data_IF_043510541860
#
_entry.id   IF_043510541860
#
_cell.length_a   1.000
_cell.length_b   1.000
_cell.length_c   1.000
_cell.angle_alpha   90.00
_cell.angle_beta   90.00
_cell.angle_gamma   90.00
#
_symmetry.space_group_name_H-M   'P 1'
#
loop_
_entity.id
_entity.type
_entity.pdbx_description
1 polymer ?
#
# COMPACT_ATOMS: atom_id res chain seq x y z
N UNK A 1 -15.29 -14.67 1.13
CA UNK A 1 -15.41 -13.16 1.35
C UNK A 1 -16.29 -12.92 2.33
N UNK A 2 -18.16 -13.62 1.78
CA UNK A 2 -19.14 -13.01 2.84
C UNK A 2 -18.87 -12.79 3.67
N UNK A 3 -18.45 -14.41 4.52
CA UNK A 3 -18.22 -14.71 5.65
C UNK A 3 -17.27 -14.15 6.58
N UNK A 4 -16.23 -13.85 6.19
CA UNK A 4 -15.13 -13.30 6.53
C UNK A 4 -15.41 -11.71 6.57
N UNK A 5 -16.08 -11.48 5.92
CA UNK A 5 -16.58 -9.45 6.01
C UNK A 5 -17.39 -9.30 7.02
N UNK A 6 -18.59 -10.59 7.47
CA UNK A 6 -19.41 -10.64 8.66
C UNK A 6 -18.91 -10.92 9.92
N UNK A 7 -17.40 -11.63 10.24
CA UNK A 7 -16.76 -12.03 11.61
C UNK A 7 -15.95 -10.35 11.90
N UNK A 8 -15.25 -9.68 10.58
CA UNK A 8 -14.23 -8.69 11.02
C UNK A 8 -15.55 -7.54 11.66
N UNK A 9 -14.79 -6.56 12.23
CA UNK A 9 -15.32 -5.40 12.62
C UNK A 9 -16.07 -4.32 11.54
N UNK A 10 -17.44 -3.62 12.26
CA UNK A 10 -17.84 -2.35 10.81
C UNK A 10 -16.71 -1.95 10.46
N UNK A 11 -16.52 -1.34 9.35
CA UNK A 11 -15.69 -0.29 8.79
C UNK A 11 -13.82 -0.74 8.60
N UNK A 12 -13.56 -2.01 8.94
CA UNK A 12 -12.64 -2.47 8.39
C UNK A 12 -12.17 -2.74 7.28
N UNK A 13 -10.53 -2.23 7.28
CA UNK A 13 -10.10 -2.28 5.87
C UNK A 13 -9.81 -4.22 5.39
N UNK A 14 -10.17 -3.37 4.04
CA UNK A 14 -10.46 -4.93 3.30
C UNK A 14 -9.31 -5.80 3.14
N UNK A 15 -8.12 -5.36 2.90
CA UNK A 15 -6.97 -5.84 2.45
C UNK A 15 -6.48 -7.07 4.10
N UNK A 16 -7.26 -7.00 5.84
CA UNK A 16 -7.32 -7.58 6.61
C UNK A 16 -8.24 -8.63 6.56
N UNK A 17 -8.85 -8.67 5.60
CA UNK A 17 -9.52 -10.05 4.91
C UNK A 17 -8.75 -11.40 4.71
N UNK A 18 -7.49 -11.10 3.69
CA UNK A 18 -6.63 -12.01 3.57
C UNK A 18 -6.22 -12.66 4.48
N UNK A 19 -5.73 -11.50 5.66
CA UNK A 19 -5.33 -12.35 6.95
C UNK A 19 -6.18 -12.95 7.80
N UNK A 20 -7.67 -12.86 7.67
CA UNK A 20 -8.84 -13.73 8.71
C UNK A 20 -8.65 -14.89 7.66
N UNK A 21 -8.76 -14.66 6.49
CA UNK A 21 -8.65 -16.19 6.01
C UNK A 21 -8.06 -17.58 5.95
N UNK A 22 -6.48 -16.28 5.87
CA UNK A 22 -5.57 -17.20 6.28
C UNK A 22 -5.51 -18.09 8.14
N UNK A 23 -5.91 -17.24 8.57
CA UNK A 23 -5.99 -18.23 9.95
C UNK A 23 -7.19 -18.94 10.02
N UNK A 24 -8.87 -18.76 9.54
CA UNK A 24 -9.96 -19.57 9.25
C UNK A 24 -9.39 -20.98 8.72
N UNK A 25 -9.12 -20.79 7.33
CA UNK A 25 -8.82 -21.87 6.51
C UNK A 25 -7.41 -22.97 7.13
N UNK A 26 -6.66 -21.72 8.18
CA UNK A 26 -5.36 -22.46 8.17
C UNK A 26 -4.22 -22.81 6.72
N UNK A 27 -4.38 -21.83 6.33
CA UNK A 27 -3.77 -21.73 4.58
C UNK A 27 -2.35 -20.59 4.78
N UNK A 28 -0.98 -21.42 4.67
CA UNK A 28 -0.10 -20.47 4.80
C UNK A 28 0.54 -20.90 3.49
N UNK A 29 1.65 -20.19 3.54
CA UNK A 29 2.16 -19.70 2.18
C UNK A 29 2.05 -18.87 0.87
N UNK A 30 1.13 -19.65 -0.29
CA UNK A 30 0.39 -19.23 -1.47
C UNK A 30 -0.51 -19.82 -1.54
N UNK A 31 -1.64 -18.89 -1.92
CA UNK A 31 -3.26 -19.36 -1.93
C UNK A 31 -3.82 -18.45 -3.34
N UNK A 32 -4.63 -18.51 -4.18
CA UNK A 32 -5.53 -17.94 -4.88
C UNK A 32 -6.63 -17.90 -4.43
N UNK A 33 -6.96 -16.41 -4.88
CA UNK A 33 -8.24 -16.33 -4.37
C UNK A 33 -9.19 -15.38 -5.67
N UNK A 34 -10.25 -16.40 -6.27
CA UNK A 34 -10.86 -16.15 -7.03
C UNK A 34 -11.92 -15.19 -6.70
N UNK A 35 -12.15 -13.54 -7.29
CA UNK A 35 -12.61 -12.30 -6.92
C UNK A 35 -13.92 -11.91 -7.84
N UNK A 36 -14.46 -13.07 -9.25
CA UNK A 36 -15.13 -12.89 -9.62
C UNK A 36 -16.45 -12.91 -9.33
N UNK A 37 -17.83 -11.96 -9.67
CA UNK A 37 -17.43 -10.91 -10.61
C UNK A 37 -16.62 -9.30 -9.81
N UNK A 38 -16.33 -9.32 -8.65
CA UNK A 38 -15.86 -7.89 -8.21
C UNK A 38 -14.18 -7.87 -8.66
N UNK A 39 -13.35 -8.66 -9.42
CA UNK A 39 -12.40 -8.00 -9.46
C UNK A 39 -11.59 -9.56 -9.86
N UNK A 40 -10.48 -8.79 -10.72
CA UNK A 40 -9.63 -10.18 -11.01
C UNK A 40 -8.82 -11.02 -9.88
N UNK A 41 -8.87 -12.38 -10.34
CA UNK A 41 -8.28 -13.05 -9.32
C UNK A 41 -6.81 -12.82 -9.03
N UNK A 42 -6.36 -13.03 -7.43
CA UNK A 42 -5.51 -12.63 -6.85
C UNK A 42 -4.69 -13.84 -6.20
N UNK A 43 -3.61 -13.57 -6.70
CA UNK A 43 -2.57 -14.41 -5.72
C UNK A 43 -2.16 -13.88 -4.24
N UNK A 44 -2.57 -14.64 -3.14
CA UNK A 44 -1.93 -14.27 -1.65
C UNK A 44 -0.60 -14.66 -1.32
N UNK A 45 0.20 -13.71 -1.24
CA UNK A 45 1.50 -14.52 -0.44
C UNK A 45 1.29 -14.11 0.97
N UNK A 46 1.44 -15.19 1.89
CA UNK A 46 1.70 -14.49 3.44
C UNK A 46 3.10 -14.99 3.96
N UNK A 47 3.80 -15.80 3.37
CA UNK A 47 5.01 -16.58 3.97
C UNK A 47 5.97 -15.31 3.90
N UNK A 48 6.98 -14.54 4.76
CA UNK A 48 7.80 -13.96 4.53
C UNK A 48 8.65 -14.00 4.05
N UNK A 49 9.09 -15.17 4.13
CA UNK A 49 10.49 -16.36 2.95
C UNK A 49 10.23 -16.04 1.67
N UNK A 50 8.61 -16.40 0.97
CA UNK A 50 8.32 -16.22 -0.44
C UNK A 50 8.16 -14.90 -0.54
N UNK A 51 7.66 -13.76 0.47
CA UNK A 51 7.51 -12.43 -0.26
C UNK A 51 9.16 -11.88 -0.06
N UNK A 52 10.11 -12.26 0.11
CA UNK A 52 11.33 -11.39 0.04
C UNK A 52 11.85 -12.23 -1.13
N UNK A 53 11.65 -13.31 -1.82
CA UNK A 53 11.52 -13.75 -3.15
C UNK A 53 11.04 -13.34 -4.29
N UNK A 54 9.93 -12.73 -3.55
CA UNK A 54 8.81 -12.32 -4.75
C UNK A 54 9.45 -11.08 -6.14
N UNK A 55 10.57 -10.19 -5.65
CA UNK A 55 10.82 -9.44 -6.47
C UNK A 55 11.94 -9.67 -7.12
N UNK A 56 12.76 -11.02 -6.87
CA UNK A 56 14.13 -11.71 -7.16
C UNK A 56 13.69 -13.21 -8.23
N UNK A 57 14.75 -13.73 -9.28
CA UNK A 57 15.53 -12.86 -9.47
C UNK A 57 14.86 -11.66 -10.66
N UNK A 58 13.78 -11.46 -11.14
CA UNK A 58 12.88 -10.52 -12.29
C UNK A 58 11.31 -9.98 -11.88
N UNK A 59 11.68 -8.59 -10.96
CA UNK A 59 10.38 -7.95 -10.51
C UNK A 59 9.18 -8.22 -11.89
N UNK A 60 8.30 -8.70 -10.93
CA UNK A 60 6.86 -8.71 -11.72
C UNK A 60 6.18 -7.26 -11.89
N UNK A 61 6.28 -7.03 -12.77
CA UNK A 61 5.38 -5.97 -13.81
C UNK A 61 3.95 -5.12 -12.51
N UNK A 62 3.98 -4.28 -12.52
CA UNK A 62 2.89 -4.01 -11.70
C UNK A 62 1.34 -3.59 -12.56
N UNK A 63 0.38 -4.50 -11.70
CA UNK A 63 -0.54 -4.98 -12.44
C UNK A 63 -1.42 -3.48 -13.22
N UNK A 64 -1.84 -3.70 -14.01
CA UNK A 64 -2.42 -2.80 -14.85
C UNK A 64 -3.66 -1.93 -14.25
N UNK A 65 -4.25 -2.77 -13.61
CA UNK A 65 -5.46 -2.04 -12.60
C UNK A 65 -4.88 -1.13 -11.33
N UNK A 66 -3.58 -1.14 -11.33
CA UNK A 66 -2.81 0.32 -10.82
C UNK A 66 -2.61 1.58 -11.31
N UNK A 67 -2.79 1.41 -12.24
CA UNK A 67 -2.62 2.69 -13.34
C UNK A 67 -4.04 3.14 -13.40
N UNK A 68 -4.89 2.58 -13.82
CA UNK A 68 -6.63 2.78 -13.71
C UNK A 68 -7.02 3.18 -12.69
N UNK A 69 -6.55 2.55 -11.33
CA UNK A 69 -7.00 3.35 -9.79
C UNK A 69 -6.12 4.60 -9.34
N UNK A 70 -5.15 4.77 -9.81
CA UNK A 70 -4.23 5.92 -9.83
C UNK A 70 -4.53 6.43 -10.62
N UNK A 71 -4.60 6.99 -11.74
CA UNK A 71 -4.91 8.15 -12.85
C UNK A 71 -5.92 9.35 -12.97
N UNK A 72 -7.05 8.77 -12.03
CA UNK A 72 -7.97 9.83 -11.37
C UNK A 72 -7.41 10.94 -10.49
N UNK A 73 -6.82 10.54 -9.68
CA UNK A 73 -5.87 11.07 -8.21
C UNK A 73 -4.74 11.79 -8.80
N UNK A 74 -3.81 11.16 -9.26
CA UNK A 74 -2.08 11.38 -9.67
C UNK A 74 -2.00 11.83 -11.14
N UNK A 75 -3.17 10.98 -11.79
CA UNK A 75 -2.52 11.14 -13.16
C UNK A 75 -1.76 9.92 -13.85
N UNK A 76 -1.37 10.34 -15.22
CA UNK A 76 -0.73 8.75 -16.28
C UNK A 76 1.03 9.12 -15.62
N UNK A 77 1.36 7.95 -15.74
CA UNK A 77 2.72 7.80 -15.64
C UNK A 77 3.39 7.80 -14.07
N UNK A 78 2.67 7.43 -13.04
CA UNK A 78 3.16 8.06 -11.97
C UNK A 78 3.94 6.39 -11.22
N UNK A 79 5.09 6.93 -10.41
CA UNK A 79 6.02 5.87 -9.82
C UNK A 79 4.70 4.37 -9.18
N UNK A 80 3.89 5.12 -8.50
CA UNK A 80 3.34 3.75 -7.88
C UNK A 80 2.65 2.68 -9.14
N UNK A 81 2.49 3.30 -10.38
CA UNK A 81 1.80 2.51 -11.58
C UNK A 81 2.79 2.49 -12.79
N UNK A 82 3.86 2.52 -12.33
CA UNK A 82 4.73 2.23 -13.86
C UNK A 82 5.98 1.18 -13.24
N UNK A 83 6.41 0.40 -13.95
CA UNK A 83 7.62 -0.49 -13.79
C UNK A 83 8.52 -0.08 -14.77
N UNK A 84 10.04 -0.98 -14.29
CA UNK A 84 11.41 -1.10 -15.33
C UNK A 84 11.68 0.32 -15.44
N UNK A 85 12.36 0.73 -16.59
CA UNK A 85 13.19 2.12 -16.97
C UNK A 85 12.72 3.38 -16.01
N UNK A 86 11.11 3.59 -16.58
CA UNK A 86 10.35 4.67 -16.18
C UNK A 86 10.51 4.42 -14.48
N UNK A 87 10.22 3.49 -14.42
CA UNK A 87 10.08 3.14 -12.65
C UNK A 87 11.37 3.87 -12.30
N UNK A 88 12.33 3.49 -12.48
CA UNK A 88 13.39 3.66 -12.06
C UNK A 88 13.97 5.24 -12.33
N UNK A 89 13.97 6.02 -13.51
CA UNK A 89 14.02 6.97 -13.22
C UNK A 89 13.44 7.88 -12.72
N UNK A 90 11.48 7.39 -12.44
CA UNK A 90 11.03 8.41 -11.33
C UNK A 90 11.55 8.22 -9.62
N UNK A 91 12.07 7.07 -9.14
CA UNK A 91 12.70 6.56 -7.96
C UNK A 91 13.78 7.40 -7.79
N UNK A 92 14.78 7.49 -8.68
CA UNK A 92 16.08 8.18 -9.18
C UNK A 92 15.78 9.59 -8.88
N UNK A 93 15.08 10.38 -9.04
CA UNK A 93 14.33 11.82 -9.41
C UNK A 93 14.19 12.09 -7.76
N UNK A 94 12.96 10.90 -6.87
CA UNK A 94 12.25 11.49 -6.12
C UNK A 94 13.67 11.18 -4.64
N UNK A 95 14.15 9.99 -4.80
CA UNK A 95 15.00 9.41 -3.90
C UNK A 95 16.02 10.60 -2.60
N UNK A 96 16.28 11.99 -3.69
CA UNK A 96 17.11 12.21 -2.56
C UNK A 96 16.21 13.50 -1.40
N UNK A 97 14.38 13.49 -1.66
CA UNK A 97 13.54 13.83 -1.27
C UNK A 97 13.28 13.27 0.55
N UNK A 98 13.66 11.90 0.19
CA UNK A 98 13.16 10.88 1.49
C UNK A 98 14.51 10.36 1.63
N UNK A 99 15.92 10.79 1.66
CA UNK A 99 17.28 10.42 2.05
C UNK A 99 17.27 11.17 3.51
N UNK A 100 17.47 10.36 4.55
CA UNK A 100 17.69 10.61 6.01
C UNK A 100 17.94 11.94 6.55
N UNK A 101 19.06 12.58 5.59
CA UNK A 101 19.66 13.85 5.76
C UNK A 101 18.36 14.60 5.35
N UNK A 102 17.53 14.72 4.50
CA UNK A 102 16.45 15.49 4.05
C UNK A 102 15.52 15.51 4.93
N UNK A 103 14.99 14.42 5.17
CA UNK A 103 13.83 13.84 6.33
C UNK A 103 14.35 14.48 7.61
N UNK A 104 15.71 14.29 8.49
CA UNK A 104 16.33 14.43 9.74
C UNK A 104 15.97 16.41 9.94
N UNK A 105 16.36 16.82 8.80
CA UNK A 105 16.07 18.45 8.32
C UNK A 105 14.19 18.89 8.30
N UNK A 106 13.87 18.20 8.06
CA UNK A 106 12.33 18.52 8.44
C UNK A 106 11.96 18.38 9.29
N UNK A 107 12.53 17.64 10.84
CA UNK A 107 11.87 17.58 11.72
C UNK A 107 11.32 18.86 12.39
N UNK A 108 12.14 19.63 12.98
CA UNK A 108 11.77 20.69 12.95
C UNK A 108 10.36 21.38 12.82
N UNK A 109 10.53 21.44 11.21
CA UNK A 109 9.03 22.15 10.35
C UNK A 109 7.89 21.29 10.98
N UNK A 110 7.95 20.24 11.00
CA UNK A 110 6.60 19.19 11.41
C UNK A 110 6.20 19.46 13.05
N UNK A 111 7.51 19.60 13.72
CA UNK A 111 7.20 19.77 15.16
C UNK A 111 6.10 20.86 15.35
N UNK A 112 6.88 22.33 14.15
CA UNK A 112 6.26 23.72 14.75
C UNK A 112 4.56 23.38 13.77
N UNK A 113 4.59 22.81 12.43
CA UNK A 113 2.97 22.71 11.99
C UNK A 113 2.26 21.84 12.50
N UNK A 114 2.58 20.12 13.72
CA UNK A 114 2.07 20.19 14.49
C UNK A 114 1.43 20.66 15.45
N UNK A 115 2.38 21.04 16.16
CA UNK A 115 1.90 22.21 17.32
C UNK A 115 1.17 23.45 17.01
N UNK A 116 1.36 24.04 15.68
CA UNK A 116 0.39 24.70 15.21
C UNK A 116 -1.05 24.18 15.28
N UNK A 117 -0.86 23.10 14.24
CA UNK A 117 -2.19 22.45 14.30
C UNK A 117 -3.09 21.92 15.71
N UNK A 118 -2.69 21.49 16.45
CA UNK A 118 -3.12 20.80 18.37
C UNK A 118 -3.79 22.32 18.73
N UNK A 119 -2.73 23.30 18.67
CA UNK A 119 -3.26 24.33 18.82
C UNK A 119 -4.87 25.07 18.50
N UNK A 120 -5.30 25.19 17.23
CA UNK A 120 -6.14 25.31 16.60
C UNK A 120 -7.08 24.15 16.68
N UNK A 121 -7.01 23.05 17.07
CA UNK A 121 -8.07 21.85 17.07
C UNK A 121 -8.38 22.24 18.81
N UNK A 122 -7.50 22.43 20.18
CA UNK A 122 -8.00 22.73 21.53
C UNK A 122 -8.84 24.35 20.88
N UNK A 123 -8.71 25.24 20.65
CA UNK A 123 -9.76 26.42 19.93
C UNK A 123 -11.11 26.40 19.66
N UNK A 124 -10.52 25.22 18.46
CA UNK A 124 -12.22 24.82 17.81
C UNK A 124 -13.00 24.27 18.51
N UNK A 125 -12.61 23.34 19.92
CA UNK A 125 -13.73 22.71 20.99
C UNK A 125 -13.99 21.26 20.30
N UNK A 126 -13.11 20.86 19.59
CA UNK A 126 -13.76 19.66 19.05
C UNK A 126 -12.82 18.57 19.50
#
# INVERSE_FOLDING_TARGET
MKEIAASMPPNCHPQLYYTEITRQYNIDGIFYLDLWPAGPGTVIVNDPTLIEQAPLPRPLPVHPMAAVFMKPIWGEGTIAATSGPLWKKLHTAMSPAFSWAHVRGLTGLMVDQTMLFRHKLQEAKI
#
